data_IF_558748940082
#
_entry.id   IF_558748940082
#
_cell.length_a   1.000
_cell.length_b   1.000
_cell.length_c   1.000
_cell.angle_alpha   90.00
_cell.angle_beta   90.00
_cell.angle_gamma   90.00
#
_symmetry.space_group_name_H-M   'P 1'
#
loop_
_entity.id
_entity.type
_entity.pdbx_description
1 polymer ?
#
# COMPACT_ATOMS: atom_id res chain seq x y z
N UNK A 1 2.09 -15.09 -5.42
CA UNK A 1 1.03 -15.20 -4.38
C UNK A 1 0.38 -13.88 -4.31
N UNK A 2 -0.77 -14.45 -3.80
CA UNK A 2 -2.20 -13.27 -4.30
C UNK A 2 -2.56 -13.23 -3.65
N UNK A 3 -2.24 -11.65 -3.26
CA UNK A 3 -2.32 -10.66 -2.25
C UNK A 3 -3.97 -11.12 -1.27
N UNK A 4 -5.01 -11.12 -2.33
CA UNK A 4 -6.04 -11.31 -1.61
C UNK A 4 -6.48 -12.53 -0.86
N UNK A 5 -5.65 -13.67 -0.74
CA UNK A 5 -5.43 -15.10 0.05
C UNK A 5 -4.59 -14.36 1.52
N UNK A 6 -3.83 -13.70 1.37
CA UNK A 6 -3.06 -13.60 2.56
C UNK A 6 -3.79 -12.42 3.29
N UNK A 7 -4.40 -11.72 2.44
CA UNK A 7 -5.48 -10.43 3.40
C UNK A 7 -6.51 -11.37 3.82
N UNK A 8 -6.92 -12.77 3.27
CA UNK A 8 -7.92 -13.43 3.56
C UNK A 8 -7.74 -13.94 4.96
N UNK A 9 -6.70 -14.41 5.18
CA UNK A 9 -6.46 -15.35 6.31
C UNK A 9 -5.57 -14.26 7.80
N UNK A 10 -5.67 -13.02 7.40
CA UNK A 10 -5.54 -12.25 8.70
C UNK A 10 -6.80 -11.61 8.98
N UNK A 11 -7.61 -11.97 8.05
CA UNK A 11 -9.16 -11.26 8.35
C UNK A 11 -9.02 -9.66 7.80
N UNK A 12 -8.73 -9.95 7.14
CA UNK A 12 -8.40 -8.13 6.29
C UNK A 12 -9.38 -8.33 4.96
N UNK A 13 -10.25 -6.94 4.90
CA UNK A 13 -11.45 -7.16 4.15
C UNK A 13 -10.95 -5.78 3.44
N UNK A 14 -12.06 -5.02 2.29
CA UNK A 14 -12.33 -3.84 2.10
C UNK A 14 -12.82 -2.81 3.18
N UNK A 15 -13.53 -3.11 4.06
CA UNK A 15 -13.82 -2.72 5.58
C UNK A 15 -13.05 -2.61 6.12
N UNK A 16 -12.09 -2.78 5.93
CA UNK A 16 -10.97 -2.39 6.88
C UNK A 16 -9.48 -2.11 6.87
N UNK A 17 -9.27 -2.55 5.33
CA UNK A 17 -8.00 -2.52 4.98
C UNK A 17 -7.88 -1.84 3.75
N UNK A 18 -6.83 -1.00 3.64
CA UNK A 18 -6.39 -0.98 2.24
C UNK A 18 -4.81 -1.16 1.59
N UNK A 19 -4.56 -2.04 0.77
CA UNK A 19 -3.35 -2.68 0.25
C UNK A 19 -2.57 -0.59 -0.23
N UNK A 20 -1.29 -0.79 0.63
CA UNK A 20 -0.96 0.41 -0.16
C UNK A 20 0.74 0.55 -1.06
N UNK A 21 0.91 1.70 -1.36
CA UNK A 21 2.04 1.58 -2.38
C UNK A 21 1.85 0.59 -3.58
N UNK A 22 2.88 0.02 -3.95
CA UNK A 22 2.97 -1.37 -5.13
C UNK A 22 2.13 -2.31 -5.27
N UNK A 23 1.22 -2.80 -4.63
CA UNK A 23 0.59 -3.68 -4.41
C UNK A 23 -0.10 -3.41 -5.57
N UNK A 24 -1.22 -2.05 -5.90
CA UNK A 24 -1.69 -2.04 -7.19
C UNK A 24 -0.59 -2.37 -8.33
N UNK A 25 0.40 -2.56 -8.60
CA UNK A 25 1.04 -2.43 -9.97
C UNK A 25 1.13 -4.14 -9.81
N UNK A 26 0.87 -4.91 -8.54
CA UNK A 26 0.66 -5.97 -8.70
C UNK A 26 -0.19 -6.60 -9.12
N UNK A 27 -1.63 -6.37 -9.15
CA UNK A 27 -2.86 -6.88 -9.15
C UNK A 27 -3.32 -6.38 -10.87
N UNK A 28 -2.38 -5.10 -11.37
CA UNK A 28 -2.75 -4.70 -12.62
C UNK A 28 -1.65 -5.28 -13.54
N UNK A 29 -0.75 -6.27 -13.22
CA UNK A 29 0.48 -6.75 -14.10
C UNK A 29 0.99 -5.71 -14.60
N UNK A 30 1.29 -4.88 -13.88
CA UNK A 30 2.45 -3.98 -14.62
C UNK A 30 3.81 -4.27 -13.93
N UNK A 31 3.98 -4.72 -12.81
CA UNK A 31 5.02 -5.66 -12.10
C UNK A 31 4.73 -6.14 -10.80
N UNK A 32 5.61 -7.25 -10.49
CA UNK A 32 5.18 -7.62 -9.24
C UNK A 32 6.27 -6.91 -7.96
N UNK A 33 5.03 -7.31 -7.02
CA UNK A 33 5.92 -6.85 -5.72
C UNK A 33 6.24 -8.17 -4.78
N UNK A 34 7.04 -7.82 -4.22
CA UNK A 34 7.24 -8.65 -2.84
C UNK A 34 7.06 -8.82 -1.98
N UNK A 35 6.87 -7.49 -0.85
CA UNK A 35 6.15 -7.24 0.34
C UNK A 35 4.89 -6.60 0.05
N UNK A 36 3.97 -6.61 0.75
CA UNK A 36 2.23 -6.53 0.68
C UNK A 36 2.05 -5.27 2.13
N UNK A 37 2.15 -3.83 1.96
CA UNK A 37 2.24 -2.92 2.58
C UNK A 37 0.70 -2.59 2.78
N UNK A 38 -0.31 -2.76 3.85
CA UNK A 38 -1.46 -2.16 4.95
C UNK A 38 -1.84 -1.06 5.24
N UNK A 39 -2.79 -0.44 4.99
CA UNK A 39 -3.02 0.60 6.21
C UNK A 39 -4.16 -0.08 6.62
N UNK A 40 -4.72 -0.25 7.71
CA UNK A 40 -5.96 -0.62 8.46
C UNK A 40 -6.41 0.05 9.65
N UNK A 41 -7.47 -0.18 9.69
CA UNK A 41 -8.55 0.82 11.16
C UNK A 41 -7.63 0.42 12.21
N UNK A 42 -7.84 1.37 12.83
CA UNK A 42 -7.18 1.34 14.42
C UNK A 42 -7.65 0.02 15.13
N UNK A 43 -8.62 -0.23 15.52
CA UNK A 43 -9.21 -1.31 15.73
C UNK A 43 -8.88 -2.45 15.20
N UNK A 44 -8.65 -2.76 13.97
CA UNK A 44 -8.11 -4.10 13.72
C UNK A 44 -6.76 -3.78 13.54
N UNK A 45 -5.70 -2.56 13.59
CA UNK A 45 -4.40 -2.76 14.40
C UNK A 45 -4.25 -3.29 15.61
N UNK A 46 -4.80 -2.88 16.31
CA UNK A 46 -5.03 -2.97 17.73
C UNK A 46 -5.38 -4.75 17.69
N UNK A 47 -6.17 -5.25 17.27
CA UNK A 47 -6.30 -6.76 17.03
C UNK A 47 -4.98 -7.35 16.80
N UNK A 48 -4.60 -6.83 15.48
CA UNK A 48 -3.16 -7.71 15.12
C UNK A 48 -1.79 -7.78 15.72
N UNK A 49 -1.41 -6.16 16.63
CA UNK A 49 -0.85 -6.35 17.23
C UNK A 49 -0.84 -7.12 18.32
N UNK A 50 -1.83 -7.83 18.89
CA UNK A 50 -1.61 -8.91 20.06
C UNK A 50 -1.85 -10.39 18.96
N UNK A 51 -1.42 -10.69 17.71
CA UNK A 51 -1.40 -11.66 17.28
C UNK A 51 0.64 -12.09 17.03
N UNK A 52 0.51 -13.26 17.38
CA UNK A 52 1.81 -13.73 17.59
C UNK A 52 3.02 -13.74 16.01
N UNK A 53 2.00 -13.60 15.23
CA UNK A 53 2.63 -13.61 13.57
C UNK A 53 3.06 -12.86 13.53
N UNK A 54 2.93 -11.38 14.09
CA UNK A 54 3.52 -10.57 13.70
C UNK A 54 4.30 -9.57 14.83
N UNK A 55 5.55 -9.11 14.48
CA UNK A 55 6.50 -8.22 15.13
C UNK A 55 5.79 -7.18 15.06
N UNK A 56 5.84 -6.20 16.47
CA UNK A 56 6.11 -4.59 16.27
C UNK A 56 7.79 -4.13 15.61
N UNK A 57 7.50 -3.19 14.78
CA UNK A 57 8.96 -2.82 14.37
C UNK A 57 9.04 -1.16 14.22
N UNK A 58 10.20 -0.33 14.38
CA UNK A 58 10.00 1.05 14.00
C UNK A 58 10.45 1.00 13.10
N UNK A 59 9.79 1.96 12.20
CA UNK A 59 10.25 2.72 10.90
C UNK A 59 10.17 3.24 9.74
N UNK A 60 11.20 4.04 9.52
CA UNK A 60 10.87 5.80 9.40
C UNK A 60 10.25 6.19 10.85
N UNK A 61 10.28 6.27 11.96
CA UNK A 61 10.02 6.95 12.97
C UNK A 61 8.23 6.46 13.17
N UNK A 62 7.60 5.45 12.45
CA UNK A 62 6.53 5.20 12.96
C UNK A 62 6.46 3.30 13.68
N UNK A 63 5.62 3.27 14.06
CA UNK A 63 5.54 1.74 13.97
C UNK A 63 4.45 0.98 13.36
N UNK A 64 4.86 -0.53 12.70
CA UNK A 64 4.55 -0.62 11.96
C UNK A 64 4.46 -2.72 12.35
N UNK A 65 3.83 -3.33 11.57
CA UNK A 65 3.53 -4.66 12.38
C UNK A 65 4.09 -5.37 11.11
N UNK A 66 5.24 -6.43 11.61
CA UNK A 66 5.37 -6.95 10.03
C UNK A 66 5.72 -8.53 10.51
N UNK A 67 5.39 -8.91 9.74
CA UNK A 67 5.17 -11.03 9.28
C UNK A 67 4.44 -11.22 8.39
N UNK A 68 4.77 -12.42 8.06
CA UNK A 68 4.37 -13.42 6.44
C UNK A 68 4.43 -11.89 5.55
N UNK A 69 5.44 -11.56 5.10
CA UNK A 69 5.88 -10.56 3.85
C UNK A 69 4.43 -9.40 3.96
N UNK A 70 3.63 -9.44 5.18
CA UNK A 70 2.88 -7.52 5.13
C UNK A 70 3.56 -7.43 5.87
N UNK A 71 2.99 -5.69 5.64
CA UNK A 71 3.53 -4.90 6.75
C UNK A 71 2.03 -4.53 7.00
N UNK A 72 2.14 -4.25 8.11
CA UNK A 72 0.35 -3.68 8.59
C UNK A 72 0.71 -2.41 9.50
N UNK A 73 -0.23 -1.06 9.21
CA UNK A 73 0.14 0.25 9.99
C UNK A 73 -1.16 0.59 9.60
N UNK A 74 -1.33 1.58 10.87
CA UNK A 74 -2.60 2.82 11.06
C UNK A 74 -2.95 3.52 9.79
N UNK A 75 -1.67 3.96 9.87
CA UNK A 75 -1.72 5.91 8.90
C UNK A 75 -0.21 5.34 8.04
N UNK A 76 -0.43 6.42 6.62
CA UNK A 76 0.47 6.03 6.10
C UNK A 76 1.19 7.85 5.68
N UNK A 77 1.96 8.25 5.71
CA UNK A 77 2.48 9.23 5.47
C UNK A 77 3.56 9.67 4.02
N UNK A 78 2.35 10.68 3.22
CA UNK A 78 2.85 10.80 2.31
C UNK A 78 1.86 12.03 1.22
N UNK A 79 2.52 12.46 0.79
CA UNK A 79 2.15 14.01 0.43
C UNK A 79 2.34 15.11 1.07
N UNK A 80 2.99 15.09 1.94
CA UNK A 80 2.96 15.77 3.39
C UNK A 80 1.77 16.24 4.19
N UNK A 81 1.38 14.73 4.40
CA UNK A 81 -0.21 14.42 5.00
C UNK A 81 0.05 12.89 5.06
N UNK A 82 -0.78 12.98 6.82
CA UNK A 82 -0.89 11.21 7.26
C UNK A 82 -2.35 11.01 6.62
N UNK A 83 -2.14 9.99 6.44
CA UNK A 83 -3.72 9.46 5.71
C UNK A 83 -3.87 8.32 6.45
N UNK A 84 -4.99 8.10 6.99
CA UNK A 84 -5.54 7.22 8.03
C UNK A 84 -6.24 6.15 7.05
N UNK A 85 -7.02 4.96 7.38
CA UNK A 85 -8.12 4.00 6.47
C UNK A 85 -8.96 4.63 5.81
N UNK A 86 -9.56 5.68 6.62
CA UNK A 86 -10.89 6.70 6.52
C UNK A 86 -10.51 7.65 5.47
N UNK A 87 -9.26 8.34 5.80
CA UNK A 87 -8.65 9.25 4.59
C UNK A 87 -8.61 8.34 3.08
N UNK A 88 -8.25 7.50 3.06
CA UNK A 88 -7.58 6.53 2.33
C UNK A 88 -8.38 6.00 1.27
N UNK A 89 -9.87 6.13 1.98
CA UNK A 89 -11.42 5.45 0.91
C UNK A 89 -11.31 6.69 0.11
N UNK A 90 -11.25 7.35 -0.55
CA UNK A 90 -11.48 8.38 -0.80
C UNK A 90 -10.70 8.37 -2.47
N UNK A 91 -9.30 7.90 -2.38
CA UNK A 91 -8.37 7.41 -2.93
C UNK A 91 -7.96 5.99 -3.39
N UNK A 92 -8.99 5.02 -3.25
CA UNK A 92 -9.04 3.93 -2.98
C UNK A 92 -10.17 2.99 -4.38
N UNK A 93 -9.75 2.12 -4.92
CA UNK A 93 -10.39 1.23 -5.09
C UNK A 93 -10.43 -0.26 -4.93
N UNK A 94 -11.32 -1.17 -5.16
CA UNK A 94 -11.53 -2.18 -4.76
C UNK A 94 -11.16 -3.58 -6.45
N UNK A 95 -10.62 -3.81 -6.09
CA UNK A 95 -10.06 -5.13 -7.45
C UNK A 95 -10.14 -6.11 -6.92
N UNK A 96 -11.26 -7.38 -7.12
CA UNK A 96 -11.32 -8.41 -6.80
C UNK A 96 -11.28 -8.55 -5.53
N UNK A 97 -12.42 -7.92 -4.95
CA UNK A 97 -12.37 -8.00 -3.22
C UNK A 97 -11.39 -7.55 -2.60
N UNK A 98 -10.32 -6.75 -2.89
CA UNK A 98 -9.24 -6.24 -2.48
C UNK A 98 -9.49 -4.81 -2.96
N UNK A 99 -9.02 -3.95 -1.21
CA UNK A 99 -9.22 -2.29 -1.89
C UNK A 99 -7.83 -1.90 -2.09
N UNK A 100 -7.65 -1.02 -2.81
CA UNK A 100 -6.10 -0.71 -3.26
C UNK A 100 -6.00 0.90 -3.33
N UNK A 101 -4.88 1.57 -2.92
CA UNK A 101 -5.00 3.12 -3.42
C UNK A 101 -4.77 2.86 -4.65
N UNK A 102 -5.16 3.69 -5.71
CA UNK A 102 -5.71 4.05 -7.12
C UNK A 102 -4.02 4.14 -7.28
N UNK A 103 -4.12 4.12 -8.82
CA UNK A 103 -2.75 4.36 -9.94
C UNK A 103 -2.37 5.62 -9.57
N UNK A 104 -3.09 6.51 -9.62
CA UNK A 104 -2.86 8.55 -9.86
C UNK A 104 -2.94 8.82 -8.76
N UNK A 105 -2.86 8.10 -7.56
CA UNK A 105 -2.56 8.54 -6.04
C UNK A 105 -1.13 8.14 -5.97
N UNK A 106 -0.65 6.88 -6.17
CA UNK A 106 0.38 6.25 -6.01
C UNK A 106 1.35 6.93 -7.06
N UNK A 107 1.09 7.41 -8.26
CA UNK A 107 1.46 8.23 -8.98
C UNK A 107 2.37 9.33 -8.83
N UNK A 108 1.11 10.26 -8.39
CA UNK A 108 1.58 11.36 -7.64
C UNK A 108 2.61 11.36 -6.10
N UNK A 109 2.03 10.20 -5.27
CA UNK A 109 3.44 10.16 -4.32
C UNK A 109 4.36 10.11 -5.01
N UNK A 110 4.62 9.08 -5.61
CA UNK A 110 6.36 9.03 -6.48
C UNK A 110 6.63 9.63 -6.87
N UNK A 111 5.96 10.65 -8.20
CA UNK A 111 6.23 11.88 -8.36
C UNK A 111 6.89 12.85 -7.17
N UNK A 112 6.44 12.89 -6.35
CA UNK A 112 6.58 13.94 -4.97
C UNK A 112 8.42 13.59 -4.43
N UNK A 113 8.42 12.16 -4.49
CA UNK A 113 9.81 11.17 -3.76
C UNK A 113 11.06 11.70 -5.15
N UNK A 114 10.49 11.92 -6.36
CA UNK A 114 11.83 11.84 -7.28
C UNK A 114 12.75 13.42 -7.06
N UNK A 115 11.78 14.43 -6.43
CA UNK A 115 12.87 16.06 -5.70
C UNK A 115 13.52 15.06 -4.59
N UNK A 116 13.49 14.23 -4.35
CA UNK A 116 14.40 13.54 -2.97
C UNK A 116 15.62 13.28 -3.44
N UNK A 117 16.88 13.36 -2.37
CA UNK A 117 18.36 13.68 -2.93
C UNK A 117 18.31 11.83 -2.66
N UNK A 118 17.89 11.35 -2.06
CA UNK A 118 17.84 9.44 -2.08
C UNK A 118 16.94 9.01 -2.76
N UNK A 119 16.09 9.60 -3.88
CA UNK A 119 15.34 8.92 -4.75
C UNK A 119 16.30 7.50 -5.05
N UNK A 120 14.88 6.63 -4.83
CA UNK A 120 15.53 5.21 -4.73
C UNK A 120 15.05 4.82 -6.76
N UNK A 121 15.84 4.26 -7.46
CA UNK A 121 16.12 3.63 -8.92
C UNK A 121 14.54 2.80 -9.24
N UNK A 122 14.14 2.34 -8.27
CA UNK A 122 12.77 1.74 -8.34
C UNK A 122 11.72 2.92 -8.25
N UNK A 123 11.32 3.69 -7.68
CA UNK A 123 10.33 5.18 -8.07
C UNK A 123 10.56 5.76 -9.39
N UNK A 124 11.93 5.86 -9.71
CA UNK A 124 11.79 6.62 -11.30
C UNK A 124 10.98 5.36 -12.29
N UNK A 125 11.47 4.12 -12.03
CA UNK A 125 10.91 3.20 -12.98
C UNK A 125 9.27 2.92 -12.88
N UNK A 126 9.22 3.24 -11.61
CA UNK A 126 7.59 2.41 -10.82
C UNK A 126 7.06 4.22 -11.65
N UNK A 127 6.96 5.46 -11.76
CA UNK A 127 6.43 6.34 -12.48
C UNK A 127 6.39 6.39 -13.82
N UNK A 128 7.65 5.80 -14.53
CA UNK A 128 7.24 5.94 -16.02
C UNK A 128 6.39 4.82 -16.60
N UNK A 129 6.53 3.44 -15.81
CA UNK A 129 5.32 2.15 -16.14
C UNK A 129 4.06 2.96 -15.42
N UNK A 130 3.76 3.53 -14.50
CA UNK A 130 2.54 3.94 -14.36
C UNK A 130 2.04 5.17 -15.49
N UNK A 131 2.74 5.79 -15.76
CA UNK A 131 2.23 7.06 -17.10
C UNK A 131 2.32 5.83 -18.04
N UNK A 132 3.32 4.99 -18.55
CA UNK A 132 2.63 4.07 -19.80
C UNK A 132 1.81 3.89 -20.01
N UNK A 133 1.31 2.99 -18.33
CA UNK A 133 0.06 2.07 -18.03
C UNK A 133 -1.26 3.17 -18.54
N UNK A 134 -1.27 4.46 -17.64
CA UNK A 134 -2.72 5.45 -17.89
C UNK A 134 -2.79 6.04 -19.22
N UNK A 135 -1.53 6.13 -20.26
CA UNK A 135 -1.47 6.58 -21.63
C UNK A 135 -1.90 5.46 -22.25
N UNK A 136 -1.71 4.13 -21.90
CA UNK A 136 -2.50 3.25 -22.99
C UNK A 136 -3.87 3.02 -22.97
N UNK A 137 -4.24 3.40 -21.29
CA UNK A 137 -5.54 2.50 -20.98
C UNK A 137 -6.57 4.40 -21.42
N UNK A 138 -5.83 5.03 -21.16
CA UNK A 138 -7.19 6.27 -21.89
C UNK A 138 -6.72 6.60 -22.92
N UNK A 139 -5.67 6.10 -23.60
CA UNK A 139 -5.71 6.25 -25.39
C UNK A 139 -6.54 5.53 -26.08
#
# INVERSE_FOLDING_TARGET
MKIKDKLNEMGLSPDNAVVIGSGILNVLKIRESNDIDVVVTLEKYQNLALDSRFKKEMKRGREILSGDLLEIMASWTVLNKTWTFDNLLEQSVVIDGVRYNTIQFLLNAKRSWLADKDVRQKDIDDVKLMEDYLKNTNG
#
